data_IF_305942355484
#
_entry.id   IF_305942355484
#
_cell.length_a   1.000
_cell.length_b   1.000
_cell.length_c   1.000
_cell.angle_alpha   90.00
_cell.angle_beta   90.00
_cell.angle_gamma   90.00
#
_symmetry.space_group_name_H-M   'P 1'
#
loop_
_entity.id
_entity.type
_entity.pdbx_description
1 polymer ?
#
# COMPACT_ATOMS: atom_id res chain seq x y z
N UNK A 1 -3.92 9.96 4.61
CA UNK A 1 -5.38 10.58 4.47
C UNK A 1 -5.89 10.02 3.09
N UNK A 2 -7.09 9.24 2.88
CA UNK A 2 -7.23 8.78 1.70
C UNK A 2 -9.17 9.08 2.35
N UNK A 3 -9.63 8.82 0.71
CA UNK A 3 -11.45 8.90 1.25
C UNK A 3 -11.96 8.10 1.70
N UNK A 4 -11.71 6.67 0.94
CA UNK A 4 -11.91 4.87 0.99
C UNK A 4 -10.75 4.51 0.84
N UNK A 5 -11.03 3.27 1.00
CA UNK A 5 -10.00 2.60 1.03
C UNK A 5 -10.88 0.96 1.71
N UNK A 6 -10.39 -0.28 0.48
CA UNK A 6 -9.95 -1.90 0.85
C UNK A 6 -8.99 -1.94 1.83
N UNK A 7 -8.92 -2.47 3.04
CA UNK A 7 -8.00 -2.64 4.18
C UNK A 7 -8.15 -4.51 4.41
N UNK A 8 -7.00 -5.20 4.87
CA UNK A 8 -6.78 -6.26 4.91
C UNK A 8 -7.39 -6.15 6.59
N UNK A 9 -7.68 -7.10 7.47
CA UNK A 9 -7.98 -7.04 8.34
C UNK A 9 -8.58 -8.50 9.86
N UNK A 10 -7.44 -8.98 8.76
CA UNK A 10 -7.31 -10.34 9.41
C UNK A 10 -6.55 -10.64 11.07
N UNK A 11 -6.64 -11.13 12.01
CA UNK A 11 -5.65 -11.02 13.28
C UNK A 11 -4.20 -11.13 12.89
N UNK A 12 -4.17 -12.15 11.75
CA UNK A 12 -2.13 -12.38 11.66
C UNK A 12 -1.67 -11.58 11.39
N UNK A 13 -2.27 -10.62 10.00
CA UNK A 13 -1.62 -9.59 10.13
C UNK A 13 -1.28 -8.29 11.20
N UNK A 14 -2.50 -8.18 11.82
CA UNK A 14 -2.73 -7.19 12.79
C UNK A 14 -1.78 -7.35 13.41
N UNK A 15 -1.44 -8.94 14.25
CA UNK A 15 -0.69 -9.37 15.12
C UNK A 15 0.85 -9.12 14.57
N UNK A 16 1.20 -9.21 13.23
CA UNK A 16 2.78 -9.21 12.92
C UNK A 16 2.63 -7.61 12.62
N UNK A 17 1.72 -6.39 12.07
CA UNK A 17 1.79 -4.72 12.11
C UNK A 17 2.20 -4.87 13.56
N UNK A 18 1.78 -5.18 14.59
CA UNK A 18 1.91 -4.81 16.17
C UNK A 18 3.14 -4.60 16.45
N UNK A 19 3.92 -6.01 16.37
CA UNK A 19 5.27 -7.07 16.05
C UNK A 19 6.22 -6.14 15.89
N UNK A 20 5.93 -5.60 14.46
CA UNK A 20 6.57 -4.58 13.36
C UNK A 20 6.76 -3.34 14.05
N UNK A 21 5.57 -2.20 14.48
CA UNK A 21 5.69 -0.87 15.20
C UNK A 21 6.04 -1.14 16.63
N UNK A 22 5.84 -1.97 17.45
CA UNK A 22 6.76 -2.22 18.39
C UNK A 22 7.71 -2.56 18.51
N UNK A 23 8.54 -3.43 17.61
CA UNK A 23 10.36 -3.43 17.48
C UNK A 23 10.31 -1.80 16.83
N UNK A 24 9.75 -1.49 15.73
CA UNK A 24 10.85 0.08 15.41
C UNK A 24 10.41 1.23 16.33
N UNK A 25 9.31 1.36 17.06
CA UNK A 25 9.95 2.12 18.09
C UNK A 25 11.03 1.88 19.26
N UNK A 26 11.34 0.65 19.51
CA UNK A 26 12.28 0.72 20.68
C UNK A 26 13.49 0.33 19.63
N UNK A 27 13.58 0.66 19.02
CA UNK A 27 14.81 0.70 17.93
C UNK A 27 15.05 2.41 17.83
N UNK A 28 14.00 2.91 17.93
CA UNK A 28 14.10 4.65 17.38
C UNK A 28 14.46 5.51 18.86
N UNK A 29 15.67 6.02 19.01
CA UNK A 29 16.28 7.12 19.61
C UNK A 29 15.78 8.32 19.15
N UNK A 30 15.56 8.47 17.64
CA UNK A 30 14.36 9.66 16.85
C UNK A 30 13.51 8.91 16.38
N UNK A 31 12.64 9.86 16.30
CA UNK A 31 11.00 9.59 15.63
C UNK A 31 11.50 9.52 14.22
N UNK A 32 11.53 8.04 13.86
CA UNK A 32 11.67 7.55 12.25
C UNK A 32 10.90 7.89 11.57
N UNK A 33 9.50 7.81 11.70
CA UNK A 33 7.94 7.78 11.52
C UNK A 33 7.62 6.72 11.33
N UNK A 34 8.05 6.03 11.87
CA UNK A 34 7.84 4.17 11.49
C UNK A 34 6.87 4.01 12.98
N UNK A 35 6.57 4.56 13.82
CA UNK A 35 6.04 4.17 15.10
C UNK A 35 4.55 4.27 15.09
N UNK A 36 4.05 4.60 14.15
CA UNK A 36 2.49 5.02 14.44
C UNK A 36 1.43 4.08 14.00
N UNK A 37 2.15 3.94 12.82
CA UNK A 37 0.83 3.34 11.60
C UNK A 37 1.95 2.26 10.70
N UNK A 38 1.59 0.96 10.01
CA UNK A 38 1.81 0.29 9.11
C UNK A 38 1.67 0.96 7.80
N UNK A 39 0.50 1.99 7.92
CA UNK A 39 0.04 2.74 6.51
C UNK A 39 1.30 4.18 6.40
N UNK A 40 0.48 4.54 5.33
CA UNK A 40 0.73 6.28 4.73
C UNK A 40 -0.49 7.05 5.75
N UNK A 41 -0.86 6.85 6.59
CA UNK A 41 -2.36 7.79 7.66
C UNK A 41 -2.11 6.99 8.62
N UNK A 42 -2.79 7.94 9.72
CA UNK A 42 -2.02 7.98 11.36
C UNK A 42 -3.68 7.43 11.80
N UNK A 43 -4.77 7.64 10.91
CA UNK A 43 -5.97 7.01 11.23
C UNK A 43 -5.94 5.93 11.93
N UNK A 44 -6.64 5.95 12.78
CA UNK A 44 -6.45 5.22 13.96
C UNK A 44 -6.84 3.72 13.82
N UNK A 45 -8.24 3.54 12.85
CA UNK A 45 -8.78 2.33 12.63
C UNK A 45 -7.62 1.59 11.84
N UNK A 46 -7.19 2.33 11.11
CA UNK A 46 -5.89 1.72 10.00
C UNK A 46 -4.52 1.40 10.30
N UNK A 47 -4.55 1.76 12.00
CA UNK A 47 -3.20 1.97 11.63
C UNK A 47 -2.34 0.43 12.10
N UNK A 48 -3.05 -0.56 12.24
CA UNK A 48 -3.17 -1.92 12.10
C UNK A 48 -3.47 -2.52 10.86
N UNK A 49 -3.98 -2.25 10.27
CA UNK A 49 -4.73 -2.74 8.78
C UNK A 49 -4.22 -2.59 7.59
N UNK A 50 -3.13 -2.69 6.95
CA UNK A 50 -3.38 -2.66 5.45
C UNK A 50 -3.58 -2.18 4.66
N UNK A 51 -3.97 -0.79 4.32
CA UNK A 51 -4.36 -0.27 2.74
C UNK A 51 -4.27 -0.97 1.92
N UNK A 52 -4.85 -1.69 1.06
CA UNK A 52 -4.39 -2.80 -0.41
C UNK A 52 -5.00 -1.85 -1.33
N UNK A 53 -6.07 -0.88 -0.81
CA UNK A 53 -6.62 -0.08 -2.50
C UNK A 53 -7.01 1.61 -1.44
N UNK A 54 -6.31 2.21 -2.70
CA UNK A 54 -7.05 3.87 -2.09
C UNK A 54 -7.95 3.93 -3.10
N UNK A 55 -9.21 4.42 -2.87
CA UNK A 55 -9.96 4.94 -3.55
C UNK A 55 -10.66 6.67 -3.25
N UNK A 56 -10.43 7.08 -4.81
CA UNK A 56 -10.35 8.71 -4.54
C UNK A 56 -12.10 8.92 -5.08
N UNK A 57 -12.64 10.13 -4.49
CA UNK A 57 -14.40 9.93 -5.10
C UNK A 57 -14.63 11.59 -5.18
N UNK A 58 -15.21 12.15 -6.37
CA UNK A 58 -15.20 13.40 -7.14
C UNK A 58 -16.51 13.11 -7.60
N UNK A 59 -16.90 14.98 -6.73
CA UNK A 59 -18.33 14.75 -7.60
C UNK A 59 -18.27 14.73 -9.35
N UNK A 60 -20.13 14.75 -9.81
CA UNK A 60 -19.69 14.56 -11.29
C UNK A 60 -19.32 15.59 -12.10
N UNK A 61 -19.09 16.98 -11.43
CA UNK A 61 -18.70 17.98 -12.28
C UNK A 61 -16.74 18.10 -11.68
N UNK A 62 -16.50 17.02 -10.70
CA UNK A 62 -15.29 17.19 -10.02
C UNK A 62 -13.93 16.95 -10.98
N UNK A 63 -13.17 17.68 -10.40
CA UNK A 63 -11.90 17.62 -11.70
C UNK A 63 -10.99 16.38 -11.34
N UNK A 64 -11.57 15.30 -12.92
CA UNK A 64 -10.54 14.15 -12.94
C UNK A 64 -9.21 14.21 -12.65
N UNK A 65 -8.64 15.19 -13.23
CA UNK A 65 -7.36 15.75 -12.86
C UNK A 65 -6.60 15.70 -11.55
N UNK A 66 -7.85 16.56 -11.03
CA UNK A 66 -7.23 16.85 -9.48
C UNK A 66 -7.54 15.84 -8.80
N UNK A 67 -8.63 14.61 -9.15
CA UNK A 67 -8.38 13.17 -8.18
C UNK A 67 -7.30 12.10 -8.61
N UNK A 68 -6.98 12.12 -9.64
CA UNK A 68 -5.74 11.38 -10.60
C UNK A 68 -4.16 12.30 -9.20
N UNK A 69 -4.58 13.37 -9.32
CA UNK A 69 -3.24 14.08 -8.32
C UNK A 69 -3.04 13.40 -6.99
N UNK A 70 -4.28 13.40 -6.48
CA UNK A 70 -4.54 12.71 -5.08
C UNK A 70 -4.23 11.84 -4.99
N UNK A 71 -4.93 10.56 -5.85
CA UNK A 71 -4.13 9.22 -6.06
C UNK A 71 -3.04 9.66 -6.16
N UNK A 72 -1.74 10.04 -7.06
CA UNK A 72 -0.53 10.06 -7.11
C UNK A 72 0.08 10.16 -5.91
N UNK A 73 -0.64 11.25 -5.24
CA UNK A 73 0.17 11.65 -3.88
C UNK A 73 0.05 10.80 -2.61
N UNK A 74 -1.26 9.98 -2.87
CA UNK A 74 -1.46 9.11 -1.81
C UNK A 74 -0.52 7.78 -2.13
N UNK A 75 -0.31 7.32 -3.59
CA UNK A 75 0.24 6.13 -3.88
C UNK A 75 1.78 6.32 -3.56
N UNK A 76 2.42 7.62 -3.69
CA UNK A 76 3.30 8.27 -3.51
C UNK A 76 4.07 8.19 -1.90
N UNK A 77 3.09 8.59 -0.93
CA UNK A 77 2.90 8.13 0.57
C UNK A 77 3.27 7.15 0.63
N UNK A 78 2.30 6.56 0.02
CA UNK A 78 1.86 4.82 0.48
C UNK A 78 3.27 3.82 -0.27
N UNK A 79 4.20 4.12 -1.40
CA UNK A 79 5.21 3.18 -1.63
C UNK A 79 6.39 4.04 -0.35
N UNK A 80 6.65 5.50 -0.13
CA UNK A 80 7.95 5.82 1.03
C UNK A 80 7.33 5.45 2.37
N UNK A 81 5.94 5.00 2.59
CA UNK A 81 5.58 3.67 3.75
C UNK A 81 6.03 2.36 3.65
N UNK A 82 6.12 1.70 2.61
CA UNK A 82 6.39 0.22 1.92
C UNK A 82 7.60 -0.11 2.05
N UNK A 83 8.56 1.33 1.69
CA UNK A 83 10.33 1.16 1.73
C UNK A 83 10.69 1.01 2.81
N UNK A 84 10.15 1.78 4.00
CA UNK A 84 10.75 2.25 4.91
C UNK A 84 10.39 1.01 6.14
N UNK A 85 9.48 0.61 5.98
CA UNK A 85 8.78 -0.71 6.62
C UNK A 85 10.23 -2.22 5.66
N UNK A 86 9.95 -1.88 4.52
CA UNK A 86 11.26 -3.10 4.14
C UNK A 86 12.45 -2.80 4.57
N UNK A 87 12.98 -1.64 4.36
CA UNK A 87 14.27 -1.46 4.96
C UNK A 87 14.41 -1.33 6.64
N UNK A 88 13.63 -1.17 7.34
CA UNK A 88 13.61 -1.54 8.63
C UNK A 88 13.35 -3.39 9.14
N UNK A 89 12.73 -3.84 8.24
CA UNK A 89 12.81 -5.73 8.25
C UNK A 89 14.11 -5.73 8.02
N UNK A 90 14.67 -5.47 7.08
CA UNK A 90 16.29 -6.01 6.37
C UNK A 90 16.99 -6.00 6.91
N UNK A 91 17.54 -4.62 7.59
CA UNK A 91 18.36 -4.12 8.66
C UNK A 91 17.74 -4.96 10.03
N UNK A 92 17.17 -5.47 10.59
CA UNK A 92 16.80 -6.28 11.50
C UNK A 92 17.18 -7.90 11.47
N UNK A 93 17.10 -8.42 10.15
CA UNK A 93 17.66 -9.56 9.44
C UNK A 93 18.98 -9.61 9.49
N UNK A 94 19.66 -7.99 9.10
CA UNK A 94 21.28 -8.65 9.25
C UNK A 94 21.82 -8.47 10.50
N UNK A 95 21.29 -8.07 11.24
CA UNK A 95 22.05 -7.69 12.90
C UNK A 95 21.97 -9.07 13.47
N UNK A 96 20.66 -10.02 13.06
CA UNK A 96 20.75 -11.45 13.35
C UNK A 96 21.94 -12.86 12.92
N UNK A 97 22.55 -11.91 11.85
CA UNK A 97 23.23 -12.93 11.06
C UNK A 97 24.51 -12.62 10.95
N UNK A 98 24.94 -12.01 11.95
CA UNK A 98 26.39 -11.01 12.07
C UNK A 98 27.11 -12.50 13.01
N UNK A 99 27.61 -13.34 12.41
CA UNK A 99 28.78 -14.29 12.79
C UNK A 99 29.99 -14.25 11.67
N UNK A 100 30.46 -12.60 12.19
CA UNK A 100 32.01 -12.71 12.09
C UNK A 100 32.37 -12.66 10.25
N UNK A 101 31.59 -12.41 9.29
CA UNK A 101 32.63 -12.44 7.81
C UNK A 101 31.96 -11.16 7.37
N UNK A 102 32.95 -10.14 6.86
CA UNK A 102 33.14 -8.76 6.31
C UNK A 102 32.62 -9.33 4.46
N UNK A 103 31.71 -9.92 4.14
CA UNK A 103 31.38 -9.71 3.35
C UNK A 103 31.39 -8.44 2.14
N UNK A 104 31.66 -7.81 1.61
CA UNK A 104 31.49 -6.62 0.76
C UNK A 104 30.24 -7.07 -0.65
N UNK A 105 28.96 -7.19 0.05
CA UNK A 105 27.61 -7.34 -0.30
C UNK A 105 27.85 -6.06 -1.09
N UNK A 106 27.70 -6.01 -3.07
CA UNK A 106 26.88 -5.26 -3.35
C UNK A 106 25.99 -4.31 -3.49
N UNK A 107 25.54 -3.72 -3.03
CA UNK A 107 24.04 -2.71 -2.94
C UNK A 107 23.13 -3.28 -4.20
N UNK A 108 22.47 -4.42 -3.98
CA UNK A 108 21.28 -4.78 -5.31
C UNK A 108 20.44 -3.39 -5.66
N UNK A 109 20.66 -2.52 -6.33
CA UNK A 109 20.01 -0.93 -6.43
C UNK A 109 18.50 -0.87 -6.27
N UNK A 110 18.17 -2.29 -7.01
CA UNK A 110 16.47 -2.77 -7.50
C UNK A 110 15.94 -3.40 -6.22
N UNK A 111 16.66 -3.42 -5.09
CA UNK A 111 16.10 -3.41 -3.37
C UNK A 111 15.61 -2.78 -2.67
N UNK A 112 16.08 -1.62 -3.33
CA UNK A 112 14.70 -0.67 -2.58
C UNK A 112 13.86 -0.60 -3.47
N UNK A 113 13.24 -1.49 -4.63
CA UNK A 113 11.95 -1.02 -4.87
C UNK A 113 10.41 -1.89 -4.41
N UNK A 114 9.23 -1.45 -4.13
CA UNK A 114 8.33 -2.28 -3.51
C UNK A 114 7.96 -2.77 -5.57
N UNK A 115 7.97 -4.16 -5.22
CA UNK A 115 7.83 -4.82 -6.55
C UNK A 115 6.40 -5.32 -6.57
N UNK A 116 5.73 -4.90 -5.50
CA UNK A 116 4.27 -4.70 -5.67
C UNK A 116 3.30 -3.33 -6.29
N UNK A 117 2.71 -3.73 -7.90
CA UNK A 117 1.62 -2.78 -8.31
C UNK A 117 0.47 -2.65 -6.87
N UNK A 118 -0.04 -1.50 -6.43
CA UNK A 118 -0.94 -1.20 -6.37
C UNK A 118 -2.06 -0.75 -6.38
N UNK A 119 -3.29 -1.17 -6.42
CA UNK A 119 -4.78 -0.75 -7.31
C UNK A 119 -4.73 0.70 -6.63
N UNK A 120 -5.66 1.45 -7.52
CA UNK A 120 -6.19 2.67 -7.29
C UNK A 120 -7.31 2.70 -7.78
N UNK A 121 -8.66 3.13 -7.41
CA UNK A 121 -9.80 3.58 -8.00
C UNK A 121 -10.24 5.09 -7.65
N UNK A 122 -11.01 5.53 -8.91
CA UNK A 122 -11.35 6.91 -9.30
C UNK A 122 -12.57 7.09 -9.77
N UNK A 123 -13.43 6.98 -8.58
CA UNK A 123 -15.24 7.53 -8.62
C UNK A 123 -15.15 8.86 -8.84
N UNK A 124 -15.87 9.05 -9.92
CA UNK A 124 -16.32 10.72 -10.41
C UNK A 124 -17.80 10.37 -10.91
N UNK A 125 -19.05 11.08 -9.96
CA UNK A 125 -20.13 10.93 -10.14
C UNK A 125 -20.20 9.12 -10.34
N UNK A 126 -20.99 8.55 -11.25
CA UNK A 126 -21.37 6.93 -11.17
C UNK A 126 -20.27 6.29 -12.12
N UNK A 127 -19.17 7.15 -12.44
CA UNK A 127 -18.37 6.33 -13.26
C UNK A 127 -17.03 5.94 -12.24
N UNK A 128 -16.55 4.69 -12.38
CA UNK A 128 -15.38 3.66 -11.85
C UNK A 128 -14.55 3.41 -12.70
N UNK A 129 -12.93 4.20 -12.72
CA UNK A 129 -12.13 3.62 -12.97
C UNK A 129 -10.99 3.47 -12.15
N UNK A 130 -10.13 2.14 -12.99
CA UNK A 130 -9.16 1.38 -12.54
C UNK A 130 -8.29 2.12 -12.92
N UNK A 131 -6.79 2.43 -11.86
CA UNK A 131 -5.41 2.62 -11.88
C UNK A 131 -4.63 1.67 -11.39
N UNK A 132 -2.86 1.69 -11.28
CA UNK A 132 -1.89 0.99 -10.87
C UNK A 132 -1.43 1.99 -10.28
N UNK A 133 -0.39 1.79 -9.79
CA UNK A 133 0.50 2.58 -8.85
C UNK A 133 1.64 1.68 -9.03
N UNK A 134 2.94 2.04 -9.91
CA UNK A 134 4.06 0.89 -9.72
C UNK A 134 5.40 2.00 -9.25
N UNK A 135 5.87 1.19 -8.52
CA UNK A 135 7.04 2.11 -7.90
C UNK A 135 8.20 1.42 -8.74
N UNK A 136 8.88 2.56 -8.98
CA UNK A 136 10.26 2.92 -10.16
C UNK A 136 11.14 2.97 -9.05
N UNK A 137 12.43 3.06 -9.26
CA UNK A 137 13.39 3.76 -8.78
C UNK A 137 13.52 5.15 -7.99
N UNK A 138 13.44 5.80 -9.37
CA UNK A 138 13.37 7.15 -8.94
C UNK A 138 11.66 7.89 -8.97
N UNK A 139 10.75 7.33 -9.44
CA UNK A 139 9.54 7.70 -9.76
C UNK A 139 8.53 6.67 -9.85
N UNK A 140 7.25 7.33 -9.15
CA UNK A 140 6.08 6.33 -9.11
C UNK A 140 5.34 6.57 -10.17
N UNK A 141 4.74 5.59 -10.71
CA UNK A 141 4.63 5.75 -12.31
C UNK A 141 2.70 5.24 -11.89
N UNK A 142 1.78 6.38 -12.43
CA UNK A 142 0.23 5.94 -12.08
C UNK A 142 -0.25 5.52 -13.22
N UNK A 143 -0.35 4.52 -13.92
CA UNK A 143 -1.23 3.72 -15.02
C UNK A 143 -2.47 4.01 -15.16
N UNK A 144 -3.31 4.39 -15.58
CA UNK A 144 -4.83 4.49 -16.14
C UNK A 144 -4.74 3.42 -17.24
N UNK A 145 -5.79 2.52 -16.37
CA UNK A 145 -6.03 1.37 -17.35
C UNK A 145 -7.04 0.92 -17.73
N UNK A 146 -8.59 0.91 -17.25
CA UNK A 146 -9.69 0.40 -17.82
C UNK A 146 -10.82 1.34 -17.01
N UNK A 147 -11.92 1.31 -17.51
CA UNK A 147 -13.15 2.08 -16.90
C UNK A 147 -13.80 0.57 -16.79
N UNK A 148 -14.08 0.52 -15.37
CA UNK A 148 -14.83 -0.62 -14.66
C UNK A 148 -15.84 -0.62 -15.30
N UNK A 149 -16.81 0.07 -14.81
CA UNK A 149 -18.20 0.30 -15.29
C UNK A 149 -19.02 1.68 -14.89
N UNK A 150 -20.14 2.00 -14.24
CA UNK A 150 -20.72 2.94 -13.72
C UNK A 150 -22.06 2.29 -13.19
N UNK A 151 -22.64 3.27 -12.01
CA UNK A 151 -23.51 3.26 -11.10
C UNK A 151 -24.80 3.83 -11.82
N UNK A 152 -25.04 4.05 -13.16
CA UNK A 152 -26.37 4.43 -13.70
C UNK A 152 -27.28 3.27 -14.38
N UNK A 153 -26.17 1.86 -14.69
CA UNK A 153 -27.17 0.81 -15.85
C UNK A 153 -26.79 -0.30 -14.45
N UNK A 154 -27.88 -0.81 -15.04
CA UNK A 154 -27.38 -2.12 -14.02
C UNK A 154 -26.19 -3.45 -14.13
N UNK A 155 -26.11 -3.13 -15.73
CA UNK A 155 -25.15 -3.82 -16.14
C UNK A 155 -23.92 -2.92 -15.29
N UNK A 156 -23.78 -1.95 -15.61
CA UNK A 156 -22.82 -0.99 -15.02
C UNK A 156 -22.58 -1.53 -13.36
N UNK A 157 -23.39 -1.38 -12.92
CA UNK A 157 -23.48 -1.74 -11.25
C UNK A 157 -22.64 -3.71 -11.26
N UNK A 158 -23.21 -3.60 -11.49
CA UNK A 158 -22.55 -5.88 -11.90
C UNK A 158 -21.03 -5.75 -12.24
N UNK A 159 -20.77 -4.95 -13.05
CA UNK A 159 -19.22 -4.82 -13.69
C UNK A 159 -18.29 -4.56 -11.89
N UNK A 160 -19.52 -3.13 -11.66
CA UNK A 160 -17.98 -2.67 -10.32
C UNK A 160 -18.38 -3.58 -8.99
N UNK A 161 -19.22 -4.22 -9.01
CA UNK A 161 -19.43 -5.16 -7.76
C UNK A 161 -18.22 -6.47 -8.23
N UNK A 162 -18.13 -7.25 -9.24
CA UNK A 162 -17.13 -8.00 -9.98
C UNK A 162 -16.01 -7.22 -9.87
N UNK A 163 -15.60 -5.96 -10.11
CA UNK A 163 -14.09 -5.61 -9.74
C UNK A 163 -13.74 -5.58 -8.39
N UNK A 164 -14.66 -4.86 -7.45
CA UNK A 164 -14.59 -4.89 -6.20
C UNK A 164 -14.30 -6.20 -5.37
N UNK A 165 -15.15 -7.49 -5.84
CA UNK A 165 -15.04 -8.12 -5.63
C UNK A 165 -13.41 -8.95 -5.90
N UNK A 166 -12.69 -8.78 -7.00
CA UNK A 166 -11.41 -9.47 -7.54
C UNK A 166 -10.57 -8.55 -6.98
N UNK A 167 -10.44 -7.51 -6.40
CA UNK A 167 -10.03 -6.76 -5.73
C UNK A 167 -9.96 -6.96 -4.03
N UNK A 168 -10.84 -7.21 -3.73
CA UNK A 168 -10.94 -7.72 -2.10
C UNK A 168 -9.80 -8.84 -2.10
N UNK A 169 -10.29 -9.81 -3.17
CA UNK A 169 -9.58 -11.52 -3.40
C UNK A 169 -8.49 -11.12 -3.26
N UNK A 170 -7.77 -10.12 -4.61
CA UNK A 170 -6.33 -9.87 -4.51
C UNK A 170 -5.64 -9.62 -2.69
N UNK A 171 -6.27 -8.74 -2.65
CA UNK A 171 -6.11 -8.10 -0.82
C UNK A 171 -5.93 -9.05 -0.15
N UNK A 172 -6.73 -10.13 0.00
CA UNK A 172 -6.69 -10.75 0.98
C UNK A 172 -5.81 -12.34 0.18
N UNK A 173 -5.44 -12.43 -0.51
CA UNK A 173 -4.44 -13.72 -1.44
C UNK A 173 -2.91 -13.08 -1.68
N UNK A 174 -2.73 -12.28 -2.34
CA UNK A 174 -1.33 -11.67 -2.76
C UNK A 174 -0.91 -10.69 -1.94
N UNK A 175 -1.59 -9.80 -2.24
CA UNK A 175 -1.38 -8.33 -1.48
C UNK A 175 -0.97 -8.69 0.10
N UNK A 176 -1.56 -9.54 0.64
CA UNK A 176 -1.22 -9.94 2.21
C UNK A 176 -0.45 -10.54 2.46
N UNK A 177 -0.44 -12.08 1.41
CA UNK A 177 0.78 -12.71 1.51
C UNK A 177 2.42 -12.11 0.95
N UNK A 178 1.86 -11.28 0.50
CA UNK A 178 3.42 -10.62 0.55
C UNK A 178 3.84 -9.79 0.81
N UNK A 179 2.55 -8.65 1.74
CA UNK A 179 3.31 -7.84 2.61
C UNK A 179 3.65 -8.72 3.99
N UNK A 180 2.83 -9.95 4.16
CA UNK A 180 3.60 -10.30 5.81
C UNK A 180 5.00 -11.12 5.42
N UNK A 181 5.42 -11.74 4.20
CA UNK A 181 6.41 -11.99 3.82
C UNK A 181 7.59 -11.00 3.70
N UNK A 182 7.10 -10.38 3.22
CA UNK A 182 8.12 -8.92 2.53
C UNK A 182 8.30 -7.83 3.57
N UNK A 183 7.63 -7.62 4.65
CA UNK A 183 7.17 -6.03 5.23
C UNK A 183 6.87 -6.03 6.69
N UNK A 184 6.46 -7.03 7.04
CA UNK A 184 5.77 -7.75 8.66
C UNK A 184 6.96 -8.48 8.94
N UNK A 185 7.53 -7.96 10.58
CA UNK A 185 7.73 -9.23 11.42
C UNK A 185 6.39 -10.29 11.80
N UNK A 186 7.12 -11.94 11.37
CA UNK A 186 6.52 -12.94 11.65
C UNK A 186 6.46 -13.13 13.34
#
# INVERSE_FOLDING_TARGET
>A
MVDFCLAVSDLDVQAAARRTLQASIAVSTQDSGIGRSINHTDYAPLTLRPVSVSIETKTPDGGTQEGKAQLAVWAATHFERLRALQSFKRRRGRNMQEDGCFNNEVWDLDDEIIGMALPLLLISGSRWRLFFALDQRDTIDVLETITIGDTDTLLGCYKVVAALRELAMWSETTFKSWLMKDLLLS
#
